data_IF_434232752365
#
_entry.id   IF_434232752365
#
_cell.length_a   1.000
_cell.length_b   1.000
_cell.length_c   1.000
_cell.angle_alpha   90.00
_cell.angle_beta   90.00
_cell.angle_gamma   90.00
#
_symmetry.space_group_name_H-M   'P 1'
#
loop_
_entity.id
_entity.type
_entity.pdbx_description
1 polymer ?
#
# COMPACT_ATOMS: atom_id res chain seq x y z
N UNK A 1 -31.76 -25.48 -20.93
CA UNK A 1 -31.89 -26.25 -19.95
C UNK A 1 -30.77 -26.20 -18.63
N UNK A 2 -30.66 -25.59 -18.17
CA UNK A 2 -29.95 -25.25 -17.03
C UNK A 2 -29.04 -26.35 -16.32
N UNK A 3 -27.75 -27.04 -16.59
CA UNK A 3 -27.23 -28.53 -15.67
C UNK A 3 -27.83 -28.24 -14.60
N UNK A 4 -28.15 -27.50 -13.84
CA UNK A 4 -28.61 -27.00 -12.21
C UNK A 4 -29.34 -27.85 -11.07
N UNK A 5 -30.34 -28.98 -12.21
CA UNK A 5 -31.41 -29.12 -11.57
C UNK A 5 -31.00 -30.78 -12.33
N UNK A 6 -30.80 -31.65 -11.43
CA UNK A 6 -31.34 -33.21 -12.33
C UNK A 6 -32.61 -34.01 -12.39
N UNK A 7 -33.68 -33.13 -10.92
CA UNK A 7 -34.64 -33.98 -11.37
C UNK A 7 -35.68 -32.85 -10.95
N UNK A 8 -36.83 -33.44 -11.42
CA UNK A 8 -38.23 -32.71 -10.95
C UNK A 8 -38.27 -32.94 -9.74
N UNK A 9 -37.83 -33.85 -8.96
CA UNK A 9 -38.36 -34.08 -7.17
C UNK A 9 -37.16 -33.28 -6.68
N UNK A 10 -36.07 -33.01 -7.11
CA UNK A 10 -35.15 -32.08 -6.17
C UNK A 10 -35.95 -30.57 -5.93
N UNK A 11 -36.58 -30.13 -7.08
CA UNK A 11 -37.21 -29.02 -6.83
C UNK A 11 -38.38 -29.19 -5.99
N UNK A 12 -39.27 -30.28 -6.30
CA UNK A 12 -40.28 -30.71 -5.27
C UNK A 12 -39.89 -30.66 -3.48
N UNK A 13 -38.56 -31.36 -3.46
CA UNK A 13 -38.01 -31.58 -2.29
C UNK A 13 -37.84 -30.09 -1.29
N UNK A 14 -37.14 -29.11 -2.34
CA UNK A 14 -37.03 -27.53 -2.17
C UNK A 14 -38.58 -26.39 -1.85
N UNK A 15 -39.05 -26.95 -2.42
CA UNK A 15 -40.79 -26.25 -2.32
C UNK A 15 -41.07 -27.38 -1.22
N UNK A 16 -41.10 -28.52 -0.27
CA UNK A 16 -41.57 -28.87 0.78
C UNK A 16 -41.25 -28.01 1.97
N UNK A 17 -39.57 -27.92 2.22
CA UNK A 17 -38.94 -27.52 3.11
C UNK A 17 -39.27 -25.21 3.34
N UNK A 18 -40.44 -25.16 2.14
CA UNK A 18 -41.14 -23.36 1.88
C UNK A 18 -42.29 -23.59 2.51
N UNK A 19 -42.95 -24.74 1.70
CA UNK A 19 -44.05 -24.50 1.75
C UNK A 19 -44.94 -25.77 0.71
N UNK A 20 -46.02 -26.32 1.22
CA UNK A 20 -46.85 -27.56 0.26
C UNK A 20 -47.81 -26.57 -0.83
N UNK A 21 -47.85 -27.30 -1.46
CA UNK A 21 -48.58 -26.79 -2.68
C UNK A 21 -49.47 -27.76 -2.91
N UNK A 22 -51.20 -27.23 -2.32
CA UNK A 22 -52.48 -27.96 -2.44
C UNK A 22 -53.31 -26.86 -3.17
N UNK A 23 -53.64 -27.99 -4.02
CA UNK A 23 -55.10 -26.81 -4.80
C UNK A 23 -54.08 -26.04 -5.78
N UNK A 24 -52.81 -25.98 -6.08
CA UNK A 24 -52.24 -25.21 -7.32
C UNK A 24 -51.75 -23.58 -6.61
N UNK A 25 -52.30 -23.41 -4.81
CA UNK A 25 -51.98 -22.65 -3.88
C UNK A 25 -50.34 -22.78 -3.40
N UNK A 26 -49.64 -22.12 -2.76
CA UNK A 26 -48.45 -22.43 -2.00
C UNK A 26 -49.01 -21.94 -0.77
N UNK A 27 -48.97 -23.26 0.23
CA UNK A 27 -49.09 -23.09 2.27
C UNK A 27 -47.89 -23.16 2.81
N UNK A 28 -47.54 -21.80 3.04
CA UNK A 28 -46.02 -21.97 4.12
C UNK A 28 -46.42 -23.53 5.30
N UNK A 29 -45.80 -24.28 5.38
CA UNK A 29 -45.70 -25.56 6.67
C UNK A 29 -45.82 -24.97 7.88
N UNK A 30 -46.01 -23.86 8.32
CA UNK A 30 -46.21 -22.94 9.66
C UNK A 30 -48.02 -23.61 9.89
N UNK A 31 -48.16 -24.70 10.83
CA UNK A 31 -49.73 -25.28 10.63
C UNK A 31 -49.79 -24.60 11.96
N UNK A 32 -49.85 -23.09 12.16
CA UNK A 32 -50.75 -22.28 12.66
C UNK A 32 -51.43 -21.25 11.69
N UNK A 33 -52.91 -20.93 12.35
CA UNK A 33 -53.12 -19.95 11.95
C UNK A 33 -52.07 -18.21 12.14
N UNK A 34 -52.15 -17.63 10.69
CA UNK A 34 -51.06 -16.54 10.70
C UNK A 34 -51.78 -15.13 11.85
N UNK A 35 -52.01 -14.98 13.25
CA UNK A 35 -52.46 -14.25 13.07
C UNK A 35 -51.57 -12.99 12.78
N UNK A 36 -51.60 -12.27 11.63
CA UNK A 36 -51.42 -11.13 11.13
C UNK A 36 -50.12 -10.15 11.87
N UNK A 37 -50.05 -10.26 13.51
CA UNK A 37 -49.65 -9.82 14.13
C UNK A 37 -48.44 -10.29 14.37
N UNK A 38 -48.28 -12.19 14.81
CA UNK A 38 -47.19 -12.42 14.64
C UNK A 38 -46.29 -12.56 13.43
N UNK A 39 -46.91 -12.75 12.23
CA UNK A 39 -46.34 -12.68 11.43
C UNK A 39 -44.85 -12.06 11.16
N UNK A 40 -46.35 -10.27 11.16
CA UNK A 40 -45.30 -9.24 11.35
C UNK A 40 -44.04 -8.88 12.44
N UNK A 41 -44.38 -9.28 13.45
CA UNK A 41 -43.27 -9.30 14.75
C UNK A 41 -42.20 -10.50 14.19
N UNK A 42 -42.60 -11.45 13.70
CA UNK A 42 -41.44 -12.78 13.43
C UNK A 42 -40.18 -12.29 12.33
N UNK A 43 -41.45 -11.41 11.14
CA UNK A 43 -40.78 -11.24 10.01
C UNK A 43 -39.89 -9.45 10.49
N UNK A 44 -39.89 -9.05 11.39
CA UNK A 44 -39.26 -7.99 12.09
C UNK A 44 -38.63 -8.53 12.61
N UNK A 45 -38.23 -9.25 13.28
CA UNK A 45 -37.28 -10.14 14.30
C UNK A 45 -36.49 -11.13 13.52
N UNK A 46 -36.68 -11.90 12.04
CA UNK A 46 -36.02 -12.00 11.28
C UNK A 46 -34.97 -11.18 10.15
N UNK A 47 -35.87 -10.06 10.22
CA UNK A 47 -34.67 -8.46 9.80
C UNK A 47 -33.81 -8.49 10.96
N UNK A 48 -33.51 -8.03 11.60
CA UNK A 48 -33.21 -7.97 12.78
C UNK A 48 -31.89 -8.46 12.75
N UNK A 49 -32.32 -9.68 12.83
CA UNK A 49 -30.87 -11.24 12.99
C UNK A 49 -30.33 -11.29 11.29
N UNK A 50 -30.71 -10.92 10.40
CA UNK A 50 -30.23 -10.47 9.16
C UNK A 50 -29.29 -9.22 8.76
N UNK A 51 -29.34 -7.93 9.92
CA UNK A 51 -28.96 -7.00 9.75
C UNK A 51 -27.86 -6.91 10.45
N UNK A 52 -27.02 -6.17 10.04
CA UNK A 52 -25.29 -5.78 10.91
C UNK A 52 -25.71 -5.46 11.98
N UNK A 53 -26.65 -5.03 12.42
CA UNK A 53 -27.11 -4.67 13.94
C UNK A 53 -27.07 -5.76 15.07
N UNK A 54 -27.53 -6.67 14.37
CA UNK A 54 -27.89 -7.86 15.42
C UNK A 54 -25.87 -8.44 15.52
N UNK A 55 -25.26 -8.66 14.29
CA UNK A 55 -24.05 -8.92 14.34
C UNK A 55 -22.65 -8.53 14.60
N UNK A 56 -22.93 -7.17 14.96
CA UNK A 56 -21.67 -6.28 15.35
C UNK A 56 -21.25 -6.40 16.49
N UNK A 57 -19.98 -6.56 17.22
CA UNK A 57 -19.24 -7.00 17.65
C UNK A 57 -18.44 -5.69 17.95
N UNK A 58 -17.61 -5.65 19.32
CA UNK A 58 -17.08 -4.43 19.55
C UNK A 58 -15.91 -4.64 18.64
N UNK A 59 -15.28 -5.39 17.84
CA UNK A 59 -14.13 -5.42 17.11
C UNK A 59 -14.11 -4.85 15.88
N UNK A 60 -15.52 -4.54 15.26
CA UNK A 60 -16.48 -4.44 14.18
C UNK A 60 -16.12 -2.87 14.11
N UNK A 61 -16.49 -2.17 15.73
CA UNK A 61 -16.71 -0.80 15.98
C UNK A 61 -15.00 0.28 16.27
N UNK A 62 -14.74 -0.93 16.51
CA UNK A 62 -13.06 -0.72 16.54
C UNK A 62 -12.36 -0.22 14.87
N UNK A 63 -12.57 -1.01 14.04
CA UNK A 63 -12.15 -1.40 12.78
C UNK A 63 -13.34 0.03 12.27
N UNK A 64 -14.47 0.07 12.85
CA UNK A 64 -15.20 1.43 12.00
C UNK A 64 -14.54 2.56 12.61
N UNK A 65 -14.08 2.91 13.54
CA UNK A 65 -13.51 4.08 13.84
C UNK A 65 -12.03 4.35 13.90
N UNK A 66 -11.28 3.48 13.49
CA UNK A 66 -10.16 3.41 12.22
C UNK A 66 -10.42 3.48 11.47
N UNK A 67 -11.56 3.81 10.27
CA UNK A 67 -11.76 3.85 9.06
C UNK A 67 -12.15 5.20 9.01
N UNK A 68 -13.13 5.54 9.97
CA UNK A 68 -13.38 7.27 10.17
C UNK A 68 -12.20 8.24 10.92
N UNK A 69 -11.05 7.35 11.24
CA UNK A 69 -10.15 8.32 11.70
C UNK A 69 -9.25 8.34 10.63
N UNK A 70 -9.27 8.06 9.35
CA UNK A 70 -8.63 7.56 8.46
C UNK A 70 -9.00 8.89 7.42
N UNK A 71 -10.58 8.84 7.02
CA UNK A 71 -10.99 9.56 6.44
C UNK A 71 -10.72 11.12 6.93
N UNK A 72 -11.24 11.33 8.66
CA UNK A 72 -10.90 12.48 9.22
C UNK A 72 -9.40 13.03 9.02
N UNK A 73 -8.47 12.23 8.94
CA UNK A 73 -7.26 12.51 9.06
C UNK A 73 -6.77 13.68 7.66
N UNK A 74 -7.61 12.22 6.40
CA UNK A 74 -7.50 12.96 4.92
C UNK A 74 -8.65 13.89 4.69
N UNK A 75 -9.17 14.45 5.30
CA UNK A 75 -10.08 15.79 5.28
C UNK A 75 -9.87 17.02 6.06
N UNK A 76 -9.41 16.55 7.06
CA UNK A 76 -8.46 17.70 8.39
C UNK A 76 -7.36 18.20 8.19
N UNK A 77 -6.67 17.20 8.08
CA UNK A 77 -4.88 17.75 7.92
C UNK A 77 -4.36 17.32 6.20
N UNK A 78 -4.90 17.14 5.11
CA UNK A 78 -4.56 16.52 4.00
C UNK A 78 -3.76 15.42 3.89
N UNK A 79 -3.80 15.04 4.79
CA UNK A 79 -2.86 13.55 4.95
C UNK A 79 -3.12 12.66 3.48
N UNK A 80 -2.26 12.53 2.90
CA UNK A 80 -2.52 11.30 1.15
C UNK A 80 -3.83 11.21 1.33
N UNK A 81 -4.62 12.36 0.72
CA UNK A 81 -6.44 11.98 0.40
C UNK A 81 -6.79 11.16 -0.79
N UNK A 82 -5.73 11.21 -1.48
CA UNK A 82 -5.72 10.18 -2.89
C UNK A 82 -6.17 8.94 -2.18
N UNK A 83 -5.19 8.24 -1.50
CA UNK A 83 -5.12 7.11 -0.64
C UNK A 83 -6.13 6.44 0.27
N UNK A 84 -6.04 7.81 1.66
CA UNK A 84 -6.65 7.26 2.97
C UNK A 84 -7.74 7.55 2.81
N UNK A 85 -8.72 8.06 1.93
CA UNK A 85 -10.13 8.29 1.81
C UNK A 85 -10.47 7.12 1.41
N UNK A 86 -10.14 6.65 0.16
CA UNK A 86 -10.65 4.81 -0.41
C UNK A 86 -9.88 3.72 0.93
N UNK A 87 -9.49 4.07 1.28
CA UNK A 87 -8.68 3.11 2.29
C UNK A 87 -9.33 2.75 3.43
N UNK A 88 -9.79 4.12 4.14
CA UNK A 88 -10.76 4.42 5.30
C UNK A 88 -12.40 4.08 4.56
N UNK A 89 -12.62 4.12 3.33
CA UNK A 89 -13.88 3.57 2.98
C UNK A 89 -14.02 2.23 3.05
N UNK A 90 -12.50 1.54 2.33
CA UNK A 90 -12.46 -0.04 2.35
C UNK A 90 -13.18 -0.90 3.78
N UNK A 91 -12.01 0.29 4.82
CA UNK A 91 -12.51 -0.69 5.72
C UNK A 91 -13.38 -0.09 6.27
N UNK A 92 -14.46 0.71 6.22
CA UNK A 92 -15.75 0.73 6.55
C UNK A 92 -16.32 -0.91 6.35
N UNK A 93 -16.61 -0.69 4.77
CA UNK A 93 -17.19 -1.78 3.92
C UNK A 93 -16.78 -3.24 4.55
N UNK A 94 -15.44 -3.55 4.55
CA UNK A 94 -15.08 -4.68 5.04
C UNK A 94 -15.50 -5.34 6.69
N UNK A 95 -16.08 -4.14 7.36
CA UNK A 95 -16.01 -4.69 8.46
C UNK A 95 -17.52 -4.41 9.29
N UNK A 96 -18.53 -4.28 7.98
CA UNK A 96 -19.92 -4.18 8.01
C UNK A 96 -20.11 -5.83 8.41
N UNK A 97 -20.45 -6.34 9.42
CA UNK A 97 -20.86 -7.75 9.78
C UNK A 97 -22.45 -7.70 8.82
N UNK A 98 -21.97 -9.35 8.29
CA UNK A 98 -22.94 -10.12 7.57
C UNK A 98 -23.63 -11.32 8.42
N UNK A 99 -24.99 -11.25 8.11
CA UNK A 99 -25.37 -12.32 8.61
C UNK A 99 -24.63 -13.61 8.22
N UNK A 100 -24.46 -14.68 8.78
CA UNK A 100 -23.72 -16.23 8.16
C UNK A 100 -24.60 -17.37 8.91
N UNK A 101 -25.45 -17.92 7.56
CA UNK A 101 -25.78 -19.22 8.49
C UNK A 101 -25.00 -20.41 7.53
N UNK A 102 -25.18 -21.48 8.18
CA UNK A 102 -24.33 -22.76 7.13
C UNK A 102 -24.69 -23.43 5.72
N UNK A 103 -26.28 -22.73 5.76
CA UNK A 103 -26.29 -22.54 3.69
C UNK A 103 -26.86 -21.54 3.42
N UNK A 104 -26.53 -20.46 3.72
CA UNK A 104 -26.70 -19.11 3.01
C UNK A 104 -25.15 -18.34 3.33
N UNK A 105 -24.76 -18.33 2.23
CA UNK A 105 -23.80 -17.47 1.90
C UNK A 105 -24.08 -16.65 1.20
N UNK A 106 -24.54 -15.01 1.44
CA UNK A 106 -24.97 -13.69 0.26
C UNK A 106 -23.47 -13.44 -0.91
N UNK A 107 -22.34 -14.01 -0.77
CA UNK A 107 -21.00 -14.01 -1.39
C UNK A 107 -20.49 -12.35 -1.61
N UNK A 108 -21.12 -11.83 -0.29
CA UNK A 108 -20.80 -10.26 -0.36
C UNK A 108 -19.04 -10.08 -0.21
N UNK A 109 -18.54 -10.83 0.79
CA UNK A 109 -16.91 -10.73 1.53
C UNK A 109 -15.99 -10.15 0.79
N UNK A 110 -14.93 -10.05 0.91
CA UNK A 110 -13.79 -9.52 0.22
C UNK A 110 -13.02 -10.95 0.35
N UNK A 111 -12.60 -11.86 0.81
CA UNK A 111 -12.48 -13.07 1.15
C UNK A 111 -13.31 -14.35 0.23
N UNK A 112 -14.67 -13.90 -0.38
CA UNK A 112 -15.70 -15.00 -0.34
C UNK A 112 -15.31 -14.87 -2.16
N UNK A 113 -15.12 -15.97 -2.38
CA UNK A 113 -14.93 -16.34 -4.05
C UNK A 113 -15.99 -15.84 -4.62
N UNK A 114 -16.01 -15.45 -6.22
CA UNK A 114 -17.01 -14.88 -6.70
C UNK A 114 -17.84 -13.72 -6.63
N UNK A 115 -17.46 -12.81 -5.19
CA UNK A 115 -17.86 -11.78 -4.95
C UNK A 115 -17.24 -10.87 -5.56
N UNK A 116 -18.46 -9.41 -5.56
CA UNK A 116 -17.46 -8.53 -6.78
C UNK A 116 -16.00 -8.09 -5.67
N UNK A 117 -16.23 -7.63 -4.20
CA UNK A 117 -14.85 -7.54 -3.64
C UNK A 117 -13.65 -7.94 -3.74
N UNK A 118 -14.40 -9.54 -4.23
CA UNK A 118 -13.81 -10.60 -4.49
C UNK A 118 -12.47 -10.56 -5.48
N UNK A 119 -13.47 -10.09 -6.32
CA UNK A 119 -12.73 -9.82 -8.05
C UNK A 119 -12.07 -9.06 -7.78
N UNK A 120 -12.25 -7.62 -7.43
CA UNK A 120 -11.37 -6.47 -7.38
C UNK A 120 -10.00 -7.46 -6.75
N UNK A 121 -10.14 -6.92 -5.54
CA UNK A 121 -9.35 -7.71 -4.55
C UNK A 121 -8.03 -8.72 -5.21
N UNK A 122 -8.16 -9.41 -6.55
CA UNK A 122 -7.82 -10.43 -6.84
C UNK A 122 -6.31 -9.30 -7.74
N UNK A 123 -6.58 -8.32 -7.82
CA UNK A 123 -5.82 -7.29 -8.10
C UNK A 123 -4.16 -7.14 -6.99
N UNK A 124 -4.76 -7.15 -6.19
CA UNK A 124 -4.10 -7.21 -4.53
C UNK A 124 -3.10 -8.84 -4.44
N UNK A 125 -4.25 -9.56 -4.83
CA UNK A 125 -3.21 -10.62 -4.13
C UNK A 125 -2.75 -10.95 -5.14
N UNK A 126 -3.09 -11.25 -6.72
CA UNK A 126 -2.10 -11.42 -7.91
C UNK A 126 -1.01 -10.81 -8.38
N UNK A 127 -1.16 -9.08 -7.37
CA UNK A 127 0.03 -8.27 -7.41
C UNK A 127 0.04 -7.81 -8.47
N UNK A 128 -0.99 -7.15 -9.30
CA UNK A 128 -0.96 -6.43 -11.05
C UNK A 128 -1.22 -4.46 -10.80
N UNK A 129 -1.91 -4.28 -9.39
CA UNK A 129 -1.96 -2.92 -8.83
C UNK A 129 -0.46 -2.38 -8.96
N UNK A 130 0.45 -3.08 -8.03
CA UNK A 130 1.32 -2.30 -7.91
C UNK A 130 2.27 -2.02 -9.22
N UNK A 131 2.75 -2.42 -10.00
CA UNK A 131 2.91 -2.03 -11.22
C UNK A 131 2.41 -1.20 -12.37
N UNK A 132 1.14 -1.28 -12.59
CA UNK A 132 0.17 -0.08 -13.43
C UNK A 132 0.51 1.14 -12.06
N UNK A 133 0.61 1.47 -10.73
CA UNK A 133 0.64 2.59 -10.00
C UNK A 133 2.07 2.87 -10.30
N UNK A 134 2.74 1.95 -10.16
CA UNK A 134 4.08 2.07 -10.68
C UNK A 134 4.55 3.03 -12.25
N UNK A 135 3.68 2.34 -13.06
CA UNK A 135 3.45 2.74 -14.60
C UNK A 135 2.85 4.50 -14.05
N UNK A 136 2.36 4.72 -13.25
CA UNK A 136 1.76 6.35 -13.60
C UNK A 136 2.77 7.03 -12.45
N UNK A 137 3.27 6.72 -11.85
CA UNK A 137 4.60 6.96 -11.13
C UNK A 137 5.71 7.61 -12.29
N UNK A 138 5.56 6.63 -12.84
CA UNK A 138 6.59 7.13 -13.25
C UNK A 138 6.58 7.80 -14.35
N UNK A 139 5.02 7.84 -15.29
CA UNK A 139 4.44 9.00 -16.30
C UNK A 139 4.74 9.99 -15.61
N UNK A 140 4.73 10.61 -13.96
CA UNK A 140 4.67 11.74 -13.13
C UNK A 140 6.36 12.17 -13.28
N UNK A 141 7.06 11.05 -12.98
CA UNK A 141 8.14 11.71 -12.38
C UNK A 141 9.09 12.42 -13.09
N UNK A 142 10.05 13.35 -12.71
CA UNK A 142 11.00 13.84 -13.21
C UNK A 142 12.15 13.61 -12.63
N UNK A 143 13.20 12.51 -13.77
CA UNK A 143 14.11 12.23 -13.56
C UNK A 143 15.57 13.04 -13.45
N UNK A 144 15.17 14.37 -14.15
CA UNK A 144 16.26 15.15 -14.42
C UNK A 144 16.94 15.97 -12.94
N UNK A 145 16.59 15.69 -11.84
CA UNK A 145 17.13 16.08 -10.67
C UNK A 145 18.32 14.88 -10.40
N UNK A 146 17.88 13.78 -10.74
CA UNK A 146 18.50 12.57 -10.66
C UNK A 146 19.76 12.53 -11.49
N UNK A 147 19.23 12.37 -13.51
CA UNK A 147 20.30 12.46 -13.76
C UNK A 147 21.54 13.62 -13.28
N UNK A 148 21.08 14.82 -13.40
CA UNK A 148 21.78 15.87 -13.16
C UNK A 148 22.60 15.72 -11.49
N UNK A 149 22.81 14.98 -11.19
CA UNK A 149 23.32 14.69 -10.01
C UNK A 149 23.79 13.35 -9.43
N UNK A 150 23.61 12.23 -10.17
CA UNK A 150 23.55 10.53 -9.82
C UNK A 150 24.39 10.56 -8.31
N UNK A 151 25.28 10.97 -7.79
CA UNK A 151 26.08 10.85 -6.52
C UNK A 151 25.02 11.13 -5.14
N UNK A 152 23.58 11.28 -6.01
CA UNK A 152 22.50 11.74 -4.87
C UNK A 152 21.50 10.58 -4.48
N UNK A 153 21.98 9.66 -5.66
CA UNK A 153 21.46 7.97 -5.84
C UNK A 153 21.88 7.84 -4.45
N UNK A 154 23.22 7.50 -4.21
CA UNK A 154 23.69 6.96 -3.01
C UNK A 154 22.31 6.93 -1.43
N UNK A 155 22.29 8.35 -1.91
CA UNK A 155 21.37 8.59 -0.36
C UNK A 155 19.98 8.09 -1.07
N UNK A 156 19.82 7.79 -1.32
CA UNK A 156 18.06 6.66 -1.64
C UNK A 156 18.90 5.46 -1.17
N UNK A 157 20.00 4.92 -1.68
CA UNK A 157 20.76 3.44 -0.84
C UNK A 157 20.56 3.52 0.04
N UNK A 158 21.38 4.62 0.82
CA UNK A 158 21.53 4.82 2.43
C UNK A 158 20.23 4.93 2.97
N UNK A 159 18.85 5.35 2.91
CA UNK A 159 17.64 4.72 3.34
C UNK A 159 17.26 3.83 3.56
N UNK A 160 17.45 2.65 2.10
CA UNK A 160 16.89 1.43 2.21
C UNK A 160 17.80 0.66 3.68
N UNK A 161 18.65 1.14 4.01
CA UNK A 161 18.84 0.71 5.34
C UNK A 161 18.17 0.27 6.82
N UNK A 162 16.94 1.37 6.55
CA UNK A 162 15.45 0.63 6.95
C UNK A 162 14.93 -0.36 7.05
N UNK A 163 14.86 -0.42 5.75
CA UNK A 163 14.07 -2.16 5.32
C UNK A 163 15.17 -3.07 5.43
N UNK A 164 16.27 -3.70 5.72
CA UNK A 164 16.85 -4.76 5.87
C UNK A 164 17.44 -4.27 7.46
N UNK A 165 16.88 -3.46 8.68
CA UNK A 165 16.89 -3.73 9.67
C UNK A 165 16.10 -4.03 10.40
N UNK A 166 14.43 -3.48 9.42
CA UNK A 166 12.92 -4.12 10.05
C UNK A 166 12.95 -5.39 9.60
N UNK A 167 13.74 -6.17 8.27
CA UNK A 167 14.03 -7.57 8.17
C UNK A 167 14.45 -8.51 9.35
N UNK A 168 15.65 -7.93 9.49
CA UNK A 168 16.34 -8.42 10.91
C UNK A 168 15.35 -8.45 12.39
N UNK A 169 14.38 -7.33 12.76
CA UNK A 169 13.56 -6.80 14.10
C UNK A 169 12.30 -7.84 13.47
N UNK A 170 11.77 -8.01 12.44
CA UNK A 170 10.54 -8.65 12.36
C UNK A 170 11.10 -10.55 12.55
N UNK A 171 12.19 -10.83 12.30
CA UNK A 171 12.89 -12.11 12.63
C UNK A 171 13.04 -12.25 13.74
N UNK A 172 13.18 -11.74 14.90
CA UNK A 172 13.64 -10.91 16.21
C UNK A 172 12.51 -11.07 16.86
N UNK A 173 11.20 -10.77 16.33
CA UNK A 173 9.74 -10.65 16.63
C UNK A 173 9.51 -11.85 16.66
N UNK A 174 10.10 -12.83 15.67
CA UNK A 174 9.09 -14.57 15.69
C UNK A 174 8.72 -14.95 14.42
N UNK A 175 8.76 -13.90 13.03
CA UNK A 175 7.91 -14.14 12.23
C UNK A 175 9.10 -14.49 11.05
N UNK A 176 8.15 -15.46 10.53
CA UNK A 176 8.52 -16.18 9.22
C UNK A 176 9.68 -15.91 8.42
N UNK A 177 10.87 -16.29 7.68
CA UNK A 177 11.32 -15.29 6.80
C UNK A 177 10.35 -14.49 5.75
N UNK A 178 9.70 -15.08 5.23
CA UNK A 178 8.82 -14.55 4.16
C UNK A 178 8.09 -13.43 4.48
N UNK A 179 7.49 -13.48 5.94
CA UNK A 179 6.72 -13.03 6.50
C UNK A 179 7.60 -11.62 6.64
N UNK A 180 8.84 -11.77 7.45
CA UNK A 180 9.86 -10.69 7.51
C UNK A 180 10.18 -10.22 6.10
N UNK A 181 10.24 -10.42 5.29
CA UNK A 181 10.86 -9.94 4.03
C UNK A 181 9.49 -9.37 3.42
N UNK A 182 8.08 -9.46 3.64
CA UNK A 182 7.10 -8.87 3.41
C UNK A 182 6.91 -7.28 4.34
N UNK A 183 6.92 -7.66 5.61
CA UNK A 183 7.30 -6.50 6.54
C UNK A 183 8.60 -5.45 6.58
N UNK A 184 9.67 -5.89 6.11
CA UNK A 184 10.64 -5.38 6.17
C UNK A 184 10.21 -4.00 4.92
N UNK A 185 9.52 -3.98 3.55
CA UNK A 185 9.47 -3.21 2.80
C UNK A 185 8.90 -2.09 3.20
N UNK A 186 7.79 -1.93 4.39
CA UNK A 186 7.61 -0.89 5.38
C UNK A 186 8.60 0.32 5.54
N UNK A 187 9.93 -0.06 5.95
CA UNK A 187 10.87 0.39 6.21
C UNK A 187 11.20 1.24 4.56
N UNK A 188 11.27 1.22 3.85
CA UNK A 188 11.05 1.98 2.10
C UNK A 188 9.96 3.34 2.15
N UNK A 189 9.05 2.95 3.22
CA UNK A 189 8.11 3.81 2.84
C UNK A 189 7.43 3.75 1.34
N UNK A 190 7.14 2.90 0.82
CA UNK A 190 6.96 2.49 -0.17
C UNK A 190 5.81 1.69 -0.43
N UNK A 191 4.08 1.97 -0.41
CA UNK A 191 2.61 1.92 -0.08
C UNK A 191 3.17 0.31 -1.19
N UNK A 192 3.21 0.62 -2.28
CA UNK A 192 2.99 -0.30 -4.08
C UNK A 192 4.06 -1.60 -3.90
N UNK A 193 5.26 -1.10 -3.37
CA UNK A 193 5.82 -2.14 -3.34
C UNK A 193 5.85 -3.02 -2.06
N UNK A 194 5.21 -2.24 -1.18
CA UNK A 194 5.10 -3.45 0.44
C UNK A 194 3.95 -4.11 -0.43
N UNK A 195 2.90 -3.84 -1.18
CA UNK A 195 1.60 -4.58 -1.47
C UNK A 195 2.28 -5.99 -2.23
N UNK A 196 2.89 -5.35 -3.28
CA UNK A 196 3.74 -6.23 -4.12
C UNK A 196 4.63 -7.16 -3.38
N UNK A 197 5.34 -7.15 -2.90
CA UNK A 197 6.00 -8.08 -1.85
C UNK A 197 5.23 -8.65 -1.09
N UNK A 198 4.72 -8.17 -0.04
CA UNK A 198 3.17 -9.39 0.50
C UNK A 198 2.27 -10.07 -0.52
N UNK A 199 2.07 -9.75 -1.07
CA UNK A 199 0.98 -10.87 -2.30
C UNK A 199 1.73 -11.76 -2.99
N UNK A 200 3.28 -11.94 -2.58
CA UNK A 200 4.08 -13.03 -3.00
C UNK A 200 4.67 -13.95 -2.14
N UNK A 201 5.13 -12.98 -0.76
CA UNK A 201 5.74 -13.97 0.11
C UNK A 201 4.98 -13.90 1.39
N UNK A 202 4.25 -13.01 1.59
CA UNK A 202 2.68 -13.08 2.69
C UNK A 202 1.81 -12.98 2.80
N UNK A 203 1.13 -14.04 1.39
CA UNK A 203 -0.42 -14.54 1.02
C UNK A 203 -1.17 -15.30 1.78
N UNK A 204 -0.89 -16.07 2.41
CA UNK A 204 -1.67 -16.79 3.48
C UNK A 204 -1.32 -18.51 2.26
N UNK A 205 -0.86 -18.50 1.83
CA UNK A 205 -1.46 -19.85 0.50
C UNK A 205 0.19 -19.86 0.58
N UNK A 206 1.32 -20.09 0.70
CA UNK A 206 2.90 -20.23 0.73
C UNK A 206 3.09 -21.18 1.92
N UNK A 207 3.58 -22.49 1.53
CA UNK A 207 4.37 -23.22 3.05
C UNK A 207 5.33 -23.37 2.80
N UNK A 208 6.11 -23.26 4.02
CA UNK A 208 7.77 -23.78 4.53
C UNK A 208 7.92 -25.30 4.21
N UNK A 209 9.21 -25.31 4.11
CA UNK A 209 9.63 -26.92 4.07
C UNK A 209 9.64 -27.31 5.45
N UNK A 210 9.15 -27.23 6.25
CA UNK A 210 9.47 -27.48 7.72
C UNK A 210 7.36 -27.47 7.99
N UNK A 211 6.91 -26.93 6.91
CA UNK A 211 5.19 -27.09 6.90
C UNK A 211 4.50 -26.38 7.60
N UNK A 212 5.47 -25.28 8.18
CA UNK A 212 4.46 -24.07 8.88
C UNK A 212 3.74 -23.05 7.32
N UNK A 213 2.57 -22.52 7.42
CA UNK A 213 1.95 -21.78 6.36
C UNK A 213 1.85 -20.60 6.74
N UNK A 214 2.34 -19.70 5.92
CA UNK A 214 2.52 -18.11 5.93
C UNK A 214 1.38 -17.74 6.75
N UNK A 215 1.30 -16.78 7.02
CA UNK A 215 0.09 -15.73 7.58
C UNK A 215 0.36 -14.77 6.30
N UNK A 216 -1.54 -14.29 6.31
CA UNK A 216 -2.09 -13.79 5.31
C UNK A 216 -1.53 -12.20 6.22
N UNK A 217 -0.31 -11.14 5.76
CA UNK A 217 -0.33 -10.47 6.27
C UNK A 217 -0.29 -9.16 5.35
N UNK A 218 -1.06 -9.14 4.15
CA UNK A 218 -1.28 -8.23 3.05
C UNK A 218 -1.82 -7.06 3.60
N UNK A 219 -3.03 -6.93 4.36
CA UNK A 219 -3.58 -5.94 5.13
C UNK A 219 -3.02 -5.32 5.86
N UNK A 220 -2.75 -6.03 6.96
CA UNK A 220 -1.40 -5.27 7.87
C UNK A 220 -0.48 -4.60 7.29
N UNK A 221 0.38 -4.75 6.98
CA UNK A 221 1.53 -4.62 5.64
C UNK A 221 1.04 -3.37 5.09
N UNK A 222 0.32 -3.68 3.94
CA UNK A 222 -0.45 -2.38 3.14
C UNK A 222 -1.01 -1.10 4.26
N UNK A 223 -1.69 -1.54 5.08
CA UNK A 223 -2.09 -0.53 6.28
C UNK A 223 -1.04 -0.08 6.76
N UNK A 224 -0.37 0.17 7.36
CA UNK A 224 1.17 0.33 7.74
C UNK A 224 1.68 1.04 7.25
N UNK A 225 1.99 0.75 5.94
CA UNK A 225 3.03 1.28 4.68
C UNK A 225 2.37 2.53 4.04
N UNK A 226 0.59 2.26 3.97
CA UNK A 226 0.23 3.81 3.44
C UNK A 226 -0.02 4.76 5.19
N UNK A 227 -0.28 4.43 6.02
CA UNK A 227 -0.20 5.03 7.42
C UNK A 227 1.29 6.09 7.63
N UNK A 228 1.78 4.95 7.40
CA UNK A 228 2.97 5.64 7.80
C UNK A 228 4.40 7.13 6.71
N UNK A 229 3.30 6.25 5.19
CA UNK A 229 3.63 7.45 4.28
C UNK A 229 2.63 8.59 4.36
N UNK A 230 1.36 8.62 4.73
CA UNK A 230 0.84 9.77 5.58
C UNK A 230 1.22 10.23 6.25
N UNK A 231 2.03 9.44 7.69
CA UNK A 231 2.69 10.22 8.48
C UNK A 231 4.13 10.78 8.16
N UNK A 232 4.23 11.11 7.32
CA UNK A 232 5.71 11.14 6.39
C UNK A 232 5.90 12.96 7.23
N UNK A 233 5.00 14.18 6.96
CA UNK A 233 5.38 15.27 7.74
C UNK A 233 5.31 15.56 8.96
N UNK A 234 4.79 14.68 9.53
CA UNK A 234 4.82 14.83 11.23
C UNK A 234 6.20 13.50 11.44
N UNK A 235 6.48 13.00 11.06
CA UNK A 235 7.51 11.81 11.81
C UNK A 235 9.17 12.42 11.58
N UNK A 236 9.22 12.66 10.29
CA UNK A 236 10.84 13.08 9.68
C UNK A 236 11.47 14.29 10.18
N UNK A 237 10.40 15.65 10.21
CA UNK A 237 10.80 16.78 10.91
C UNK A 237 11.44 16.74 12.47
N UNK A 238 10.94 15.83 13.34
CA UNK A 238 12.27 15.42 14.73
C UNK A 238 13.17 15.06 14.11
N UNK A 239 12.96 13.60 13.08
CA UNK A 239 14.33 12.83 13.31
C UNK A 239 15.43 13.84 12.38
N UNK A 240 14.90 14.71 11.58
CA UNK A 240 16.20 15.28 10.61
C UNK A 240 16.36 16.43 12.11
N UNK A 241 15.90 16.99 12.66
CA UNK A 241 15.94 18.35 13.77
C UNK A 241 17.38 17.41 14.54
N UNK A 242 16.83 15.90 15.28
CA UNK A 242 17.55 15.75 16.26
C UNK A 242 18.87 15.53 15.56
N UNK A 243 18.92 14.60 14.32
CA UNK A 243 20.55 14.42 13.38
C UNK A 243 21.07 15.49 13.22
N UNK A 244 20.35 16.98 12.79
CA UNK A 244 20.78 17.97 11.92
C UNK A 244 21.44 19.22 13.01
N UNK A 245 22.53 19.61 12.39
CA UNK A 245 22.61 21.20 13.57
C UNK A 245 22.27 22.36 12.84
N UNK A 246 21.66 23.78 13.54
CA UNK A 246 20.95 24.85 12.28
C UNK A 246 22.45 25.12 11.27
N UNK A 247 23.29 24.81 11.64
CA UNK A 247 24.22 25.21 10.34
C UNK A 247 24.32 24.42 9.09
N UNK A 248 23.80 23.09 10.07
CA UNK A 248 23.87 21.70 8.27
C UNK A 248 22.25 22.47 7.87
N UNK A 249 21.23 22.95 8.76
CA UNK A 249 20.09 22.74 8.02
C UNK A 249 20.26 23.97 7.14
N UNK A 250 20.96 25.22 6.92
CA UNK A 250 20.98 26.49 6.44
C UNK A 250 21.41 26.28 5.12
N UNK A 251 22.47 25.16 5.25
CA UNK A 251 23.43 25.10 3.95
C UNK A 251 22.74 25.00 2.51
N UNK A 252 22.86 25.84 1.83
CA UNK A 252 22.18 26.34 0.52
C UNK A 252 23.12 25.16 -0.76
N UNK A 253 22.17 25.08 -1.64
CA UNK A 253 23.05 23.94 -2.29
C UNK A 253 23.42 24.57 -4.19
N UNK A 254 24.13 24.33 -4.39
CA UNK A 254 24.11 25.06 -5.77
C UNK A 254 22.88 24.20 -6.97
N UNK A 255 22.76 25.44 -7.59
CA UNK A 255 21.58 24.91 -8.30
C UNK A 255 21.89 23.79 -9.67
N UNK A 256 21.31 22.71 -9.92
CA UNK A 256 21.29 20.99 -10.53
C UNK A 256 21.89 21.54 -11.82
N UNK A 257 22.32 21.34 -12.76
CA UNK A 257 22.69 21.33 -14.07
C UNK A 257 21.91 20.86 -14.75
N UNK A 258 21.18 21.58 -16.22
CA UNK A 258 20.78 21.24 -17.13
C UNK A 258 20.80 20.30 -17.66
N UNK A 259 19.85 18.73 -18.04
CA UNK A 259 19.95 17.89 -18.46
C UNK A 259 19.56 17.64 -20.17
N UNK A 260 20.04 17.09 -20.71
CA UNK A 260 19.44 17.09 -22.39
C UNK A 260 18.68 16.11 -22.50
N UNK A 261 17.63 16.50 -23.57
CA UNK A 261 16.46 15.57 -23.74
C UNK A 261 17.00 14.13 -24.45
N UNK A 262 18.01 14.09 -24.77
CA UNK A 262 18.59 12.79 -25.12
C UNK A 262 19.04 11.88 -23.98
N UNK A 263 19.60 13.08 -22.59
CA UNK A 263 19.93 12.09 -21.16
C UNK A 263 18.66 11.31 -20.99
N UNK A 264 17.73 12.41 -20.81
CA UNK A 264 16.12 11.86 -20.20
C UNK A 264 15.41 10.72 -20.87
N UNK A 265 15.76 10.80 -22.40
CA UNK A 265 15.12 9.24 -23.00
C UNK A 265 15.83 8.40 -22.90
N UNK A 266 17.42 8.15 -22.63
CA UNK A 266 18.25 6.72 -22.56
C UNK A 266 18.14 6.45 -21.30
N UNK A 267 17.88 7.53 -20.19
CA UNK A 267 17.83 7.03 -18.67
C UNK A 267 17.36 6.01 -18.60
N UNK A 268 15.77 5.97 -18.69
CA UNK A 268 14.86 4.52 -18.63
C UNK A 268 15.17 3.75 -18.91
N UNK A 269 15.70 3.87 -20.18
CA UNK A 269 16.16 2.19 -21.01
C UNK A 269 17.57 1.91 -20.63
N UNK A 270 18.66 2.67 -19.87
CA UNK A 270 19.51 2.22 -19.11
C UNK A 270 19.18 1.76 -17.72
N UNK A 271 18.35 2.66 -17.14
CA UNK A 271 18.28 2.57 -15.98
C UNK A 271 17.42 0.70 -15.62
N UNK A 272 16.31 0.63 -16.94
CA UNK A 272 15.94 -1.00 -16.91
C UNK A 272 16.42 -1.98 -17.17
N UNK A 273 17.35 -1.63 -17.69
CA UNK A 273 18.38 -2.64 -18.09
C UNK A 273 19.02 -2.99 -16.81
N UNK A 274 19.78 -1.62 -16.32
CA UNK A 274 20.80 -2.33 -15.57
C UNK A 274 20.40 -2.73 -13.85
N UNK A 275 19.06 -2.25 -13.73
CA UNK A 275 18.12 -2.33 -12.41
C UNK A 275 17.94 -4.06 -12.76
N UNK A 276 16.94 -4.48 -13.85
CA UNK A 276 16.90 -5.76 -13.99
C UNK A 276 17.90 -6.99 -14.13
N UNK A 277 19.00 -6.02 -14.70
CA UNK A 277 19.96 -7.88 -14.44
C UNK A 277 20.86 -7.34 -13.13
N UNK A 278 20.29 -6.86 -11.59
CA UNK A 278 20.98 -6.79 -10.89
C UNK A 278 19.82 -7.75 -9.94
N UNK A 279 18.42 -7.44 -10.08
CA UNK A 279 17.31 -7.92 -9.80
C UNK A 279 16.10 -8.00 -10.42
N UNK A 280 16.41 -9.04 -11.53
CA UNK A 280 15.25 -9.29 -11.97
C UNK A 280 13.93 -9.62 -11.81
N UNK A 281 13.52 -9.92 -10.22
CA UNK A 281 12.63 -10.23 -9.25
C UNK A 281 11.78 -8.94 -9.57
N UNK A 282 12.58 -7.42 -9.64
CA UNK A 282 11.99 -6.14 -9.67
C UNK A 282 11.40 -5.95 -10.89
N UNK A 283 11.63 -6.69 -11.87
CA UNK A 283 11.04 -6.07 -13.52
C UNK A 283 9.79 -5.57 -13.72
N UNK A 284 8.65 -6.27 -13.01
CA UNK A 284 7.37 -5.83 -12.90
C UNK A 284 7.24 -4.14 -12.36
N UNK A 285 7.67 -3.99 -11.71
CA UNK A 285 7.41 -2.64 -10.93
C UNK A 285 8.39 -1.73 -11.17
N UNK A 286 9.93 -2.14 -11.49
CA UNK A 286 11.09 -1.06 -11.76
C UNK A 286 10.44 -0.82 -13.66
N UNK A 287 10.28 -1.91 -14.26
CA UNK A 287 10.05 -2.05 -16.22
C UNK A 287 8.73 -1.31 -16.22
N UNK A 288 7.22 -1.17 -15.50
CA UNK A 288 6.48 -0.23 -15.50
C UNK A 288 6.86 1.22 -15.15
N UNK A 289 7.79 1.71 -14.24
CA UNK A 289 8.49 2.97 -13.82
C UNK A 289 9.00 3.26 -14.94
N UNK A 290 9.93 3.07 -15.43
CA UNK A 290 10.55 3.46 -16.57
C UNK A 290 9.91 3.07 -18.33
N UNK A 291 9.51 2.27 -17.93
CA UNK A 291 8.47 2.33 -19.46
C UNK A 291 7.48 4.08 -19.02
N UNK A 292 6.59 4.02 -18.35
CA UNK A 292 5.79 4.96 -17.86
C UNK A 292 6.54 6.49 -18.07
N UNK A 293 7.79 6.51 -17.90
CA UNK A 293 8.37 7.63 -17.78
C UNK A 293 9.33 7.81 -19.22
N UNK A 294 9.32 7.07 -20.02
CA UNK A 294 9.85 6.51 -21.70
C UNK A 294 9.01 7.23 -22.10
N UNK A 295 7.49 6.64 -21.56
CA UNK A 295 6.48 7.62 -22.79
C UNK A 295 5.91 8.93 -22.14
N UNK A 296 6.70 9.31 -21.03
CA UNK A 296 6.77 10.92 -20.98
C UNK A 296 7.77 11.59 -21.86
N UNK A 297 8.84 11.08 -21.96
CA UNK A 297 10.57 12.08 -21.83
C UNK A 297 10.11 11.46 -23.54
N UNK A 298 10.01 10.71 -24.06
CA UNK A 298 9.94 10.38 -26.10
C UNK A 298 9.40 11.33 -26.41
N UNK A 299 8.29 12.16 -25.64
CA UNK A 299 7.75 13.21 -26.31
C UNK A 299 6.72 12.83 -27.02
N UNK A 300 6.94 11.91 -28.03
CA UNK A 300 5.75 11.35 -29.24
C UNK A 300 4.60 10.87 -28.54
N UNK A 301 4.59 10.45 -27.13
CA UNK A 301 3.46 9.46 -26.11
C UNK A 301 2.67 10.21 -25.82
N UNK A 302 2.86 11.26 -25.79
CA UNK A 302 1.72 12.55 -24.71
C UNK A 302 0.45 11.99 -24.48
N UNK A 303 0.01 11.43 -25.02
CA UNK A 303 -1.37 11.15 -25.03
C UNK A 303 -1.47 9.85 -23.76
N UNK A 304 -0.41 8.88 -24.13
CA UNK A 304 -0.23 7.71 -23.64
C UNK A 304 0.00 8.16 -21.70
N UNK A 305 1.57 9.20 -21.76
CA UNK A 305 1.72 9.37 -20.66
C UNK A 305 0.91 10.24 -19.94
N UNK A 306 -0.27 11.27 -20.03
CA UNK A 306 -1.33 11.58 -19.40
C UNK A 306 -2.41 10.74 -19.28
N UNK A 307 -2.70 9.97 -19.42
CA UNK A 307 -3.66 8.82 -19.53
C UNK A 307 -2.49 8.15 -18.43
N UNK A 308 -1.53 7.75 -18.22
CA UNK A 308 -0.80 7.12 -17.31
C UNK A 308 -1.11 7.37 -16.36
N UNK A 309 -0.36 8.86 -16.13
CA UNK A 309 -0.13 9.62 -14.85
C UNK A 309 -1.28 10.43 -14.12
N UNK A 310 -2.63 10.26 -15.08
CA UNK A 310 -3.88 11.13 -14.61
C UNK A 310 -4.89 9.77 -14.30
N UNK A 311 -5.37 9.50 -15.20
CA UNK A 311 -6.88 8.12 -15.02
C UNK A 311 -6.60 7.26 -15.04
N UNK A 312 -5.38 6.56 -15.02
CA UNK A 312 -4.91 4.94 -15.26
C UNK A 312 -4.68 5.26 -13.50
N UNK A 313 -3.73 5.73 -13.10
CA UNK A 313 -3.14 6.18 -11.83
C UNK A 313 -4.42 6.07 -10.61
N UNK A 314 -5.43 7.41 -10.94
CA UNK A 314 -6.17 7.36 -10.10
C UNK A 314 -7.25 6.22 -9.64
N UNK A 315 -8.06 5.81 -11.09
CA UNK A 315 -8.68 4.66 -11.04
C UNK A 315 -7.56 3.47 -10.02
N UNK A 316 -6.67 3.09 -10.33
CA UNK A 316 -5.90 1.99 -9.65
C UNK A 316 -6.09 2.29 -7.99
N UNK A 317 -5.26 3.62 -8.03
CA UNK A 317 -5.41 3.55 -6.76
C UNK A 317 -6.36 3.70 -5.86
N UNK A 318 -7.54 4.39 -6.25
CA UNK A 318 -9.24 3.79 -5.74
C UNK A 318 -9.20 2.74 -5.42
N UNK A 319 -9.41 1.47 -6.65
CA UNK A 319 -9.60 0.27 -6.42
C UNK A 319 -8.81 -1.09 -5.49
N UNK A 320 -7.31 -0.46 -5.36
CA UNK A 320 -6.64 -0.55 -4.80
C UNK A 320 -6.59 -0.54 -3.03
N UNK A 321 -7.07 1.33 -2.86
CA UNK A 321 -7.35 1.92 -1.82
C UNK A 321 -8.67 1.08 -0.71
N UNK A 322 -9.71 0.82 -1.94
CA UNK A 322 -10.69 0.39 -1.40
C UNK A 322 -10.87 -1.10 -0.68
N UNK A 323 -10.05 -2.00 -1.81
CA UNK A 323 -9.41 -3.44 -2.00
C UNK A 323 -8.68 -3.53 -0.62
N UNK A 324 -8.05 -2.74 -0.51
CA UNK A 324 -7.09 -2.87 0.78
C UNK A 324 -7.72 -3.02 2.23
N UNK A 325 -8.26 -1.60 2.36
CA UNK A 325 -9.03 -0.98 3.46
C UNK A 325 -10.18 -2.34 3.49
N UNK A 326 -11.03 -3.00 2.46
CA UNK A 326 -11.72 -4.23 2.90
C UNK A 326 -11.42 -5.10 3.38
N UNK A 327 -10.08 -5.28 3.12
CA UNK A 327 -9.28 -6.67 3.54
C UNK A 327 -8.91 -6.53 4.90
N UNK A 328 -9.13 -5.79 5.14
CA UNK A 328 -8.64 -5.26 6.94
C UNK A 328 -9.73 -5.30 7.79
N UNK A 329 -10.38 -6.97 7.96
CA UNK A 329 -11.38 -7.35 9.15
C UNK A 329 -10.83 -7.32 9.63
N UNK A 330 -12.09 -7.21 10.93
CA UNK A 330 -11.46 -6.78 12.38
C UNK A 330 -10.78 -7.97 13.11
N UNK A 331 -11.28 -9.66 12.30
CA UNK A 331 -9.91 -10.76 13.12
C UNK A 331 -9.51 -11.01 12.28
N UNK A 332 -8.81 -10.31 10.75
CA UNK A 332 -7.60 -10.61 10.58
C UNK A 332 -6.70 -9.17 10.80
N UNK A 333 -7.16 -8.38 11.44
CA UNK A 333 -6.23 -6.89 11.67
C UNK A 333 -5.92 -6.73 13.38
N UNK A 334 -7.30 -7.34 14.26
CA UNK A 334 -6.75 -6.77 14.85
C UNK A 334 -6.00 -8.28 16.12
N UNK A 335 -4.88 -8.73 15.52
CA UNK A 335 -4.18 -9.42 16.06
C UNK A 335 -2.60 -8.83 16.91
N UNK A 336 -1.63 -9.65 17.59
CA UNK A 336 -0.70 -9.35 18.43
C UNK A 336 0.19 -9.03 17.03
N UNK A 337 0.09 -10.00 16.27
CA UNK A 337 0.94 -9.62 14.81
C UNK A 337 1.10 -8.33 14.00
N UNK A 338 -0.12 -8.02 13.89
CA UNK A 338 -0.53 -6.42 12.95
C UNK A 338 0.32 -5.28 14.51
N UNK A 339 -0.14 -5.56 15.62
CA UNK A 339 0.37 -4.57 16.69
C UNK A 339 1.90 -5.01 16.32
N UNK A 340 2.59 -5.34 16.29
CA UNK A 340 4.07 -6.17 16.01
C UNK A 340 4.50 -5.19 14.62
N UNK A 341 3.74 -5.49 13.59
CA UNK A 341 3.84 -5.14 11.83
C UNK A 341 3.78 -3.29 12.25
N UNK A 342 2.72 -2.52 13.31
CA UNK A 342 2.76 -1.20 13.51
C UNK A 342 4.00 -0.42 13.83
N UNK A 343 4.26 -1.22 15.27
CA UNK A 343 5.60 -1.20 15.97
C UNK A 343 7.13 -1.21 15.34
N UNK A 344 7.16 -2.17 14.16
CA UNK A 344 8.48 -1.93 13.30
C UNK A 344 7.87 -1.58 12.58
N UNK A 345 7.04 -0.77 11.57
CA UNK A 345 6.87 0.30 11.12
C UNK A 345 7.07 1.06 11.26
N UNK A 346 6.74 2.24 12.23
CA UNK A 346 7.32 3.11 12.84
C UNK A 346 8.57 3.35 13.20
N UNK A 347 9.17 2.03 14.08
CA UNK A 347 10.79 2.12 14.06
C UNK A 347 11.60 2.31 12.88
N UNK A 348 10.81 1.51 11.22
CA UNK A 348 11.53 1.16 10.29
C UNK A 348 11.72 2.38 9.73
N UNK A 349 10.81 3.38 9.75
CA UNK A 349 10.54 4.42 9.28
C UNK A 349 11.54 5.99 9.74
N UNK A 350 11.51 5.49 10.98
CA UNK A 350 12.80 6.66 11.99
C UNK A 350 14.15 5.99 11.57
N UNK A 351 14.50 5.03 11.28
CA UNK A 351 15.32 4.12 10.86
C UNK A 351 15.56 4.58 9.24
N UNK A 352 15.14 4.70 8.40
CA UNK A 352 15.44 4.74 7.28
C UNK A 352 15.40 6.07 6.98
N UNK A 353 14.85 7.35 7.97
CA UNK A 353 14.96 8.83 8.03
C UNK A 353 16.68 8.98 7.96
N UNK A 354 16.62 8.35 9.48
CA UNK A 354 18.10 8.22 10.12
C UNK A 354 19.31 7.71 8.93
N UNK A 355 19.06 6.57 8.13
CA UNK A 355 19.78 6.46 7.70
C UNK A 355 20.56 7.17 6.19
N UNK A 356 19.40 7.58 5.84
CA UNK A 356 19.10 9.04 4.44
C UNK A 356 19.97 10.46 5.20
N UNK A 357 19.49 10.52 6.15
CA UNK A 357 20.52 11.53 6.62
C UNK A 357 22.20 11.39 7.42
N UNK A 358 22.43 10.14 7.87
CA UNK A 358 23.41 9.82 8.40
C UNK A 358 24.69 9.63 6.79
N UNK A 359 23.51 9.36 5.83
CA UNK A 359 24.33 8.69 4.94
C UNK A 359 24.70 10.22 4.20
N UNK A 360 23.99 11.35 3.77
CA UNK A 360 24.12 12.33 3.61
C UNK A 360 25.32 13.25 4.21
N UNK A 361 25.50 12.95 5.79
CA UNK A 361 26.64 13.64 6.81
C UNK A 361 27.74 12.67 6.08
N UNK A 362 27.56 11.27 6.40
CA UNK A 362 29.13 10.42 5.40
C UNK A 362 29.30 10.73 4.34
N UNK A 363 28.24 11.05 3.11
CA UNK A 363 28.93 12.05 1.68
C UNK A 363 29.50 13.14 1.92
N UNK A 364 29.29 14.05 3.09
CA UNK A 364 29.69 15.28 3.28
C UNK A 364 31.21 14.99 3.76
N UNK A 365 31.69 14.05 4.55
CA UNK A 365 32.92 13.84 4.82
C UNK A 365 33.89 13.56 3.90
N UNK A 366 33.57 13.09 2.69
CA UNK A 366 34.39 12.52 1.32
C UNK A 366 34.68 13.96 0.19
N UNK A 367 33.30 14.98 0.54
CA UNK A 367 33.50 16.10 -0.36
C UNK A 367 34.29 16.96 0.18
N UNK A 368 34.49 17.85 -0.85
CA UNK A 368 34.98 18.96 -0.55
C UNK A 368 34.35 20.23 0.11
N UNK A 369 34.49 20.98 0.80
CA UNK A 369 33.91 22.08 1.50
C UNK A 369 33.07 22.85 0.94
N UNK A 370 33.13 23.33 -0.55
CA UNK A 370 32.32 24.00 -1.31
C UNK A 370 31.26 23.32 -2.04
N UNK A 371 31.18 21.76 -2.22
CA UNK A 371 30.49 20.73 -2.96
C UNK A 371 29.69 19.92 -1.81
N UNK A 372 30.19 20.37 -0.26
CA UNK A 372 28.97 19.60 0.62
C UNK A 372 27.78 20.03 0.35
N UNK A 373 26.82 19.10 0.06
CA UNK A 373 25.28 18.69 0.68
C UNK A 373 24.46 19.00 1.81
N UNK A 374 23.23 19.00 1.64
CA UNK A 374 22.50 20.00 2.71
C UNK A 374 22.06 18.23 3.05
N UNK A 375 22.65 18.04 4.74
CA UNK A 375 22.47 16.89 4.99
C UNK A 375 20.53 16.39 4.97
N UNK A 376 20.10 17.70 5.28
CA UNK A 376 18.46 16.90 5.28
C UNK A 376 18.01 16.32 4.16
N UNK A 377 18.22 16.65 2.93
CA UNK A 377 18.08 15.96 1.69
C UNK A 377 18.31 14.62 1.52
N UNK A 378 19.24 13.73 2.54
CA UNK A 378 19.32 12.40 2.77
C UNK A 378 17.82 12.01 2.86
N UNK A 379 17.27 12.43 4.36
CA UNK A 379 15.79 12.03 4.75
C UNK A 379 14.73 12.31 3.52
N UNK A 380 14.74 12.72 2.46
CA UNK A 380 14.17 12.31 1.25
C UNK A 380 14.49 11.16 0.60
N UNK A 381 15.09 10.45 0.76
CA UNK A 381 15.59 9.11 0.36
C UNK A 381 14.91 7.65 0.27
N UNK A 382 13.94 8.37 1.55
CA UNK A 382 12.51 7.26 1.62
C UNK A 382 11.54 7.67 0.34
N UNK A 383 11.22 6.52 0.15
CA UNK A 383 10.28 6.40 -1.17
C UNK A 383 8.84 7.37 -1.19
N UNK A 384 8.71 7.07 0.30
CA UNK A 384 7.34 8.72 -0.34
C UNK A 384 7.51 9.82 -0.96
N UNK A 385 7.47 9.51 -2.48
CA UNK A 385 7.00 10.65 -2.90
C UNK A 385 5.55 11.05 -3.60
N UNK A 386 5.91 12.59 -3.75
CA UNK A 386 6.83 13.27 -3.18
C UNK A 386 7.04 14.13 -1.91
N UNK A 387 6.77 13.38 -1.06
CA UNK A 387 6.01 14.09 0.16
C UNK A 387 7.17 13.95 1.02
N UNK A 388 8.27 13.26 0.85
CA UNK A 388 9.25 13.24 1.76
C UNK A 388 10.20 14.35 1.43
N UNK A 389 10.38 14.45 0.08
CA UNK A 389 10.89 16.07 -0.42
C UNK A 389 10.33 17.29 -0.62
N UNK A 390 8.70 17.44 -0.39
CA UNK A 390 8.54 18.61 0.49
C UNK A 390 8.31 18.86 1.83
N UNK A 391 8.41 17.91 2.58
CA UNK A 391 9.00 17.88 4.21
C UNK A 391 10.58 18.64 4.18
N UNK A 392 11.85 17.96 3.33
CA UNK A 392 12.87 18.72 3.24
C UNK A 392 12.72 20.10 2.99
N UNK A 393 11.91 20.70 1.82
CA UNK A 393 11.79 22.11 1.30
C UNK A 393 10.99 22.86 2.14
N UNK A 394 9.86 22.34 3.36
CA UNK A 394 9.28 23.35 3.98
C UNK A 394 10.32 23.31 4.96
N UNK A 395 11.34 22.54 5.29
CA UNK A 395 12.44 23.05 6.71
C UNK A 395 13.31 23.54 6.05
N UNK A 396 13.87 23.38 5.22
CA UNK A 396 14.74 24.35 4.91
C UNK A 396 13.91 25.77 4.56
N UNK A 397 13.49 25.90 3.69
CA UNK A 397 12.49 27.33 3.53
C UNK A 397 11.96 28.08 5.42
N UNK A 398 11.83 26.90 6.25
CA UNK A 398 12.09 27.60 7.80
C UNK A 398 13.43 27.98 8.22
N UNK A 399 14.12 27.24 7.99
CA UNK A 399 15.67 27.69 8.47
C UNK A 399 16.24 28.94 8.03
N UNK A 400 15.92 29.09 6.81
CA UNK A 400 16.24 29.87 5.81
C UNK A 400 15.25 30.22 4.34
N UNK A 401 14.66 31.55 4.36
CA UNK A 401 13.73 31.65 3.28
C UNK A 401 14.40 31.76 2.00
N UNK A 402 15.61 31.26 1.62
CA UNK A 402 16.08 31.39 0.28
C UNK A 402 16.83 29.92 -0.18
N UNK A 403 16.84 29.27 0.97
CA UNK A 403 16.62 27.51 1.02
C UNK A 403 16.09 27.05 0.36
N UNK A 404 16.03 26.76 -1.07
CA UNK A 404 15.23 25.90 -1.68
C UNK A 404 16.13 24.66 -2.00
N UNK A 405 15.74 23.43 -1.45
CA UNK A 405 15.83 22.15 -1.14
C UNK A 405 15.14 21.50 -2.20
N UNK A 406 13.80 21.97 -2.91
CA UNK A 406 13.29 20.48 -3.60
C UNK A 406 13.55 20.04 -4.73
N UNK A 407 13.95 20.73 -5.78
CA UNK A 407 14.97 19.66 -6.54
C UNK A 407 15.92 19.19 -6.57
N UNK A 408 16.83 19.43 -4.90
CA UNK A 408 18.24 18.54 -4.68
C UNK A 408 17.40 17.41 -4.01
N UNK A 409 16.16 17.40 -3.06
CA UNK A 409 15.71 16.59 -2.48
C UNK A 409 15.01 15.47 -3.52
N UNK A 410 14.53 15.39 -4.71
CA UNK A 410 13.77 14.97 -5.27
C UNK A 410 14.69 13.92 -6.07
N UNK A 411 16.16 14.29 -6.29
CA UNK A 411 16.97 13.00 -6.62
C UNK A 411 17.29 11.84 -5.38
N UNK A 412 17.47 11.98 -4.10
CA UNK A 412 17.18 10.78 -3.47
C UNK A 412 16.14 10.31 -3.21
N UNK A 413 14.76 10.93 -3.41
CA UNK A 413 13.45 10.59 -3.30
C UNK A 413 13.20 10.04 -4.33
N UNK A 414 13.61 9.98 -5.25
CA UNK A 414 13.25 8.93 -6.84
C UNK A 414 14.30 8.28 -6.60
N UNK A 415 15.36 8.16 -6.21
CA UNK A 415 16.11 7.28 -6.43
C UNK A 415 15.78 5.94 -5.27
N UNK A 416 15.11 6.53 -3.98
CA UNK A 416 14.29 5.86 -3.16
C UNK A 416 12.91 4.99 -3.63
N UNK A 417 12.55 5.70 -4.95
CA UNK A 417 11.74 4.25 -4.85
C UNK A 417 12.15 3.12 -5.95
N UNK A 418 13.13 3.27 -6.81
CA UNK A 418 14.23 2.56 -7.53
C UNK A 418 14.89 1.55 -6.33
N UNK A 419 15.51 2.29 -5.14
CA UNK A 419 15.99 1.04 -4.33
C UNK A 419 15.17 0.35 -3.45
N UNK A 420 13.91 0.45 -2.84
CA UNK A 420 12.87 -0.02 -2.70
C UNK A 420 12.67 -1.24 -3.28
N UNK A 421 12.04 -0.75 -4.51
CA UNK A 421 11.87 -2.01 -5.85
C UNK A 421 12.81 -3.16 -5.94
N UNK A 422 14.30 -2.36 -5.70
CA UNK A 422 15.26 -3.77 -6.01
C UNK A 422 15.84 -4.12 -4.87
N UNK A 423 15.05 -3.68 -3.81
CA UNK A 423 15.36 -4.70 -2.25
C UNK A 423 14.33 -5.53 -2.10
N UNK A 424 13.00 -4.77 -2.55
CA UNK A 424 11.91 -5.93 -2.40
C UNK A 424 12.13 -7.05 -3.76
N UNK A 425 12.93 -7.21 -4.89
CA UNK A 425 13.26 -7.74 -5.81
C UNK A 425 14.48 -8.72 -5.15
N UNK A 426 15.49 -8.61 -4.43
CA UNK A 426 16.51 -8.89 -3.94
C UNK A 426 16.10 -10.22 -2.94
N UNK A 427 14.65 -9.13 -2.01
CA UNK A 427 14.14 -10.22 -1.16
C UNK A 427 13.12 -11.49 -1.64
N UNK A 428 12.71 -11.23 -2.45
CA UNK A 428 12.19 -12.02 -3.11
C UNK A 428 12.95 -13.33 -3.67
N UNK A 429 13.92 -12.98 -4.53
CA UNK A 429 14.79 -13.67 -5.18
C UNK A 429 15.38 -14.83 -3.77
N UNK A 430 15.58 -14.19 -2.63
CA UNK A 430 16.24 -14.92 -1.64
C UNK A 430 14.91 -15.63 -0.57
N UNK A 431 13.99 -15.11 -0.57
CA UNK A 431 12.74 -15.57 0.18
C UNK A 431 11.66 -16.97 -0.16
N UNK A 432 11.65 -16.77 -2.31
CA UNK A 432 11.06 -17.85 -2.77
C UNK A 432 11.96 -18.66 -2.87
#
# INVERSE_FOLDING_TARGET
>A
MDPAYETVDELIDLGTRVGTVKDGKLSCNSGDEYDNVSGAVSGLLNFYEFSGFANVTWRHLIMVLVGLIFIFLAIRYDFEPLLLIPIGFGILIGNIPMFQAVDFNLKLGIYEPGSVLNILYQGVVQGWYPPLIFLGIGAMTDFSSLISNPKLMLLGAAAQVGIFLTFLGALFFGFLPPEAGAIAIIGGADGPTAIFISSKLANGLNVMPNGEVVKNLIGPIAIAAYSYMALVPVIQPPVIKLLTSKKERQRRMKPPRAVSKLEKILFPIVGLLLTAYIAPSALPLLGMLFFGNLLKESGVTKRLANTASNALIDVITMLLGITVGASTQADVFLTPSSIQIFILGAASFVIATAGGVMGAKLMNVFLKKENKINPMIGAAGVSAVPDSARVVQHMGLQEDPSNHLLMHAMAPNVSGVIGSAVAAGILLSFLM
#
